data_IF_449293001759
#
_entry.id   IF_449293001759
#
_cell.length_a   1.000
_cell.length_b   1.000
_cell.length_c   1.000
_cell.angle_alpha   90.00
_cell.angle_beta   90.00
_cell.angle_gamma   90.00
#
_symmetry.space_group_name_H-M   'P 1'
#
loop_
_entity.id
_entity.type
_entity.pdbx_description
1 polymer ?
#
# COMPACT_ATOMS: atom_id res chain seq x y z
N UNK A 1 -42.10 -20.30 36.97
CA UNK A 1 -43.44 -21.49 36.85
C UNK A 1 -41.93 -22.02 35.88
N UNK A 2 -41.91 -23.58 36.44
CA UNK A 2 -40.43 -24.20 35.58
C UNK A 2 -41.15 -24.95 34.33
N UNK A 3 -40.49 -24.34 33.25
CA UNK A 3 -41.06 -24.93 31.57
C UNK A 3 -40.56 -25.94 31.54
N UNK A 4 -41.53 -27.26 31.96
CA UNK A 4 -41.26 -28.95 31.50
C UNK A 4 -41.14 -28.93 30.08
N UNK A 5 -40.05 -29.26 29.64
CA UNK A 5 -39.75 -29.63 28.10
C UNK A 5 -39.85 -31.08 28.24
N UNK A 6 -41.08 -31.60 27.07
CA UNK A 6 -41.59 -32.81 26.71
C UNK A 6 -40.47 -33.59 26.24
N UNK A 7 -39.83 -32.64 25.11
CA UNK A 7 -38.76 -33.68 24.30
C UNK A 7 -37.64 -32.59 23.54
N UNK A 8 -36.74 -33.01 23.95
CA UNK A 8 -35.06 -32.49 23.11
C UNK A 8 -34.22 -33.17 22.18
N UNK A 9 -34.18 -33.14 21.34
CA UNK A 9 -33.18 -33.49 20.16
C UNK A 9 -32.02 -33.98 21.10
N UNK A 10 -31.62 -35.14 20.67
CA UNK A 10 -29.82 -35.47 21.09
C UNK A 10 -29.09 -34.41 20.40
N UNK A 11 -29.23 -33.91 19.21
CA UNK A 11 -28.45 -32.73 18.16
C UNK A 11 -27.75 -32.00 19.25
N UNK A 12 -28.40 -31.55 20.40
CA UNK A 12 -28.77 -30.07 20.97
C UNK A 12 -26.98 -30.10 21.57
N UNK A 13 -26.62 -30.98 22.02
CA UNK A 13 -25.37 -31.44 22.72
C UNK A 13 -24.15 -31.00 21.40
N UNK A 14 -24.26 -31.73 20.18
CA UNK A 14 -23.44 -31.15 18.92
C UNK A 14 -23.52 -29.61 18.68
N UNK A 15 -24.75 -28.97 18.81
CA UNK A 15 -25.00 -27.99 18.39
C UNK A 15 -24.54 -26.95 19.49
N UNK A 16 -24.53 -26.99 20.96
CA UNK A 16 -24.58 -25.86 21.75
C UNK A 16 -23.59 -26.20 22.94
N UNK A 17 -23.19 -27.70 22.79
CA UNK A 17 -21.67 -28.63 23.96
C UNK A 17 -23.44 -28.58 25.33
N UNK A 18 -24.65 -28.68 25.20
CA UNK A 18 -25.04 -29.04 26.38
C UNK A 18 -26.32 -30.10 26.17
N UNK A 19 -25.49 -31.04 27.25
CA UNK A 19 -26.28 -32.25 27.65
C UNK A 19 -27.90 -31.99 27.49
N UNK A 20 -28.32 -32.59 26.75
CA UNK A 20 -29.71 -33.07 26.22
C UNK A 20 -30.76 -33.36 27.41
N UNK A 21 -30.14 -33.50 28.31
CA UNK A 21 -30.95 -33.72 29.58
C UNK A 21 -30.72 -32.73 30.48
N UNK A 22 -30.05 -31.88 30.41
CA UNK A 22 -29.79 -30.73 31.27
C UNK A 22 -31.17 -29.77 30.43
N UNK A 23 -30.92 -29.17 29.21
CA UNK A 23 -32.11 -28.57 28.80
C UNK A 23 -33.73 -29.35 28.84
N UNK A 24 -33.50 -30.75 28.98
CA UNK A 24 -35.05 -31.19 29.30
C UNK A 24 -35.63 -30.87 30.52
N UNK A 25 -34.68 -30.88 31.74
CA UNK A 25 -35.35 -30.50 32.90
C UNK A 25 -34.97 -28.91 33.00
N UNK A 26 -35.01 -28.23 32.06
CA UNK A 26 -34.58 -26.21 32.32
C UNK A 26 -34.38 -26.19 30.46
N UNK A 27 -35.37 -25.45 29.90
CA UNK A 27 -35.42 -24.87 28.93
C UNK A 27 -34.39 -23.44 29.21
N UNK A 28 -34.17 -22.58 30.49
CA UNK A 28 -33.93 -21.61 30.78
C UNK A 28 -32.24 -21.91 30.91
N UNK A 29 -31.81 -22.54 30.70
CA UNK A 29 -30.49 -22.94 30.60
C UNK A 29 -29.64 -22.58 29.36
N UNK A 30 -30.31 -22.25 27.76
CA UNK A 30 -30.13 -21.68 27.15
C UNK A 30 -29.30 -20.18 26.43
N UNK A 31 -30.68 -19.59 27.89
CA UNK A 31 -30.16 -18.08 28.25
C UNK A 31 -28.80 -17.58 28.75
N UNK A 32 -28.22 -18.95 29.10
CA UNK A 32 -26.88 -18.68 29.41
C UNK A 32 -25.51 -18.92 28.79
N UNK A 33 -25.70 -19.35 27.16
CA UNK A 33 -25.16 -19.41 26.06
C UNK A 33 -25.35 -17.84 25.49
N UNK A 34 -26.13 -17.03 25.51
CA UNK A 34 -26.26 -15.80 24.76
C UNK A 34 -24.97 -15.23 25.00
N UNK A 35 -24.15 -14.48 24.36
CA UNK A 35 -22.74 -13.26 24.88
C UNK A 35 -23.32 -12.56 25.85
N UNK A 36 -22.84 -12.12 26.68
CA UNK A 36 -22.90 -11.10 27.75
C UNK A 36 -23.42 -10.02 26.90
N UNK A 37 -22.94 -9.33 26.01
CA UNK A 37 -23.08 -8.05 25.48
C UNK A 37 -24.01 -7.99 24.69
N UNK A 38 -24.91 -9.48 24.09
CA UNK A 38 -26.15 -9.24 23.42
C UNK A 38 -27.40 -8.38 23.88
N UNK A 39 -27.63 -7.82 22.94
CA UNK A 39 -29.17 -6.45 23.54
C UNK A 39 -30.33 -7.29 23.53
N UNK A 40 -30.53 -9.06 22.95
CA UNK A 40 -32.06 -9.81 23.13
C UNK A 40 -31.58 -10.46 23.76
N UNK A 41 -30.54 -10.81 24.46
CA UNK A 41 -30.27 -11.81 25.92
C UNK A 41 -31.49 -11.89 26.80
N UNK A 42 -32.27 -10.76 27.36
CA UNK A 42 -33.02 -10.83 28.21
C UNK A 42 -34.97 -11.07 27.93
N UNK A 43 -34.60 -11.17 26.06
CA UNK A 43 -36.37 -10.79 25.44
C UNK A 43 -36.92 -12.03 25.67
N UNK A 44 -37.92 -12.03 26.00
CA UNK A 44 -38.97 -13.62 26.08
C UNK A 44 -39.48 -13.45 24.30
N UNK A 45 -39.14 -14.53 23.41
CA UNK A 45 -39.29 -14.27 22.02
C UNK A 45 -40.50 -15.12 22.65
N UNK A 46 -40.33 -16.04 23.13
CA UNK A 46 -41.99 -16.75 23.01
C UNK A 46 -43.19 -15.95 23.33
N UNK A 47 -43.27 -14.80 24.64
CA UNK A 47 -44.41 -14.32 24.72
C UNK A 47 -45.52 -13.17 23.85
N UNK A 48 -46.66 -13.95 24.61
CA UNK A 48 -47.45 -13.70 23.25
C UNK A 48 -47.33 -14.50 22.43
N UNK A 49 -47.33 -15.83 22.16
CA UNK A 49 -46.99 -16.71 21.06
C UNK A 49 -48.59 -17.80 21.13
N UNK A 50 -49.19 -17.55 20.23
CA UNK A 50 -50.61 -17.73 20.69
C UNK A 50 -50.78 -19.56 19.09
N UNK A 51 -51.76 -20.09 19.76
CA UNK A 51 -51.86 -21.27 18.64
C UNK A 51 -51.75 -21.16 17.06
N UNK A 52 -51.25 -21.56 16.27
CA UNK A 52 -51.12 -21.97 15.02
C UNK A 52 -50.46 -20.58 14.53
N UNK A 53 -49.65 -19.86 15.94
CA UNK A 53 -49.05 -18.51 15.19
C UNK A 53 -47.12 -18.94 15.48
N UNK A 54 -46.23 -18.28 14.45
CA UNK A 54 -44.90 -18.95 14.25
C UNK A 54 -44.30 -17.54 14.36
N UNK A 55 -43.15 -17.38 14.61
CA UNK A 55 -41.91 -16.70 15.10
C UNK A 55 -40.77 -16.93 14.91
N UNK A 56 -40.07 -16.37 13.96
CA UNK A 56 -38.54 -16.60 13.93
C UNK A 56 -37.99 -15.47 14.18
N UNK A 57 -36.43 -15.94 14.50
CA UNK A 57 -35.15 -14.79 14.86
C UNK A 57 -34.01 -15.28 14.75
N UNK A 58 -33.10 -14.88 14.98
CA UNK A 58 -31.68 -15.51 14.58
C UNK A 58 -31.14 -14.53 15.91
N UNK A 59 -30.29 -15.80 16.65
CA UNK A 59 -29.96 -15.57 18.10
C UNK A 59 -28.52 -15.70 17.76
N UNK A 60 -26.82 -15.25 18.36
CA UNK A 60 -25.91 -16.12 18.64
C UNK A 60 -25.78 -16.85 19.99
N UNK A 61 -25.15 -18.21 20.04
CA UNK A 61 -24.89 -18.80 21.32
C UNK A 61 -23.43 -19.12 21.37
N UNK A 62 -22.93 -18.98 22.75
CA UNK A 62 -21.63 -19.51 22.45
C UNK A 62 -21.66 -21.61 23.10
N UNK A 63 -20.89 -21.93 22.27
CA UNK A 63 -21.33 -22.94 22.41
C UNK A 63 -20.56 -23.74 23.59
N UNK A 64 -21.01 -24.51 24.69
CA UNK A 64 -20.83 -24.38 26.19
C UNK A 64 -19.32 -25.03 26.40
N UNK A 65 -19.03 -25.98 25.39
CA UNK A 65 -17.37 -26.72 25.49
C UNK A 65 -16.04 -25.89 24.85
N UNK A 66 -16.92 -25.39 23.51
CA UNK A 66 -15.38 -24.99 22.94
C UNK A 66 -15.84 -23.46 23.30
N UNK A 67 -16.23 -22.84 23.23
CA UNK A 67 -16.93 -21.44 23.31
C UNK A 67 -16.66 -20.58 21.91
N UNK A 68 -16.85 -21.39 21.26
CA UNK A 68 -17.34 -21.10 19.40
C UNK A 68 -19.06 -19.93 19.94
N UNK A 69 -18.63 -18.78 19.05
CA UNK A 69 -19.70 -18.32 18.62
C UNK A 69 -20.67 -18.94 17.32
N UNK A 70 -21.63 -19.33 17.61
CA UNK A 70 -22.18 -20.29 16.49
C UNK A 70 -23.79 -19.22 16.74
N UNK A 71 -24.47 -18.89 15.38
CA UNK A 71 -25.58 -18.44 15.19
C UNK A 71 -26.32 -19.21 14.58
N UNK A 72 -27.89 -19.10 14.88
CA UNK A 72 -28.89 -20.47 15.19
C UNK A 72 -29.79 -18.78 14.36
N UNK A 73 -30.59 -19.40 13.48
CA UNK A 73 -32.16 -19.38 12.94
C UNK A 73 -32.90 -20.50 13.81
N UNK A 74 -33.89 -19.60 14.65
CA UNK A 74 -34.47 -20.44 15.08
C UNK A 74 -36.35 -19.86 14.99
N UNK A 75 -37.11 -20.98 14.95
CA UNK A 75 -38.28 -21.09 14.39
C UNK A 75 -38.96 -21.32 15.86
N UNK A 76 -40.18 -20.74 16.77
CA UNK A 76 -41.10 -21.55 17.47
C UNK A 76 -42.27 -21.26 16.68
N UNK A 77 -42.89 -22.12 16.92
CA UNK A 77 -44.45 -22.62 17.13
C UNK A 77 -45.32 -23.35 17.92
N UNK A 78 -46.53 -21.72 18.35
CA UNK A 78 -47.25 -21.93 19.07
C UNK A 78 -48.54 -23.39 18.77
N UNK A 79 -48.39 -24.48 19.75
CA UNK A 79 -49.55 -25.20 19.40
C UNK A 79 -50.02 -25.75 20.60
N UNK A 80 -51.28 -25.57 21.00
CA UNK A 80 -52.39 -26.61 21.96
C UNK A 80 -52.70 -27.82 22.29
N UNK A 81 -52.48 -28.58 23.29
CA UNK A 81 -52.29 -29.66 23.58
C UNK A 81 -53.24 -30.09 24.68
N UNK A 82 -54.35 -30.34 24.92
CA UNK A 82 -55.33 -30.50 26.10
C UNK A 82 -55.10 -29.17 27.17
N UNK A 83 -55.53 -28.11 27.04
CA UNK A 83 -55.84 -26.41 27.24
C UNK A 83 -54.54 -26.65 27.89
N UNK A 84 -53.19 -26.86 27.45
CA UNK A 84 -51.94 -25.97 27.23
C UNK A 84 -51.24 -25.81 26.01
N UNK A 85 -50.58 -24.41 26.28
CA UNK A 85 -50.34 -24.20 25.04
C UNK A 85 -48.55 -24.81 25.17
N UNK A 86 -48.18 -25.51 24.09
CA UNK A 86 -46.78 -26.62 23.94
C UNK A 86 -46.02 -25.73 22.84
N UNK A 87 -45.16 -25.28 22.33
CA UNK A 87 -44.40 -24.65 22.18
C UNK A 87 -43.25 -25.80 21.50
N UNK A 88 -43.07 -25.36 20.00
CA UNK A 88 -41.68 -26.36 19.27
C UNK A 88 -41.02 -25.47 18.59
N UNK A 89 -39.86 -25.38 19.36
CA UNK A 89 -38.20 -24.47 18.83
C UNK A 89 -37.62 -25.72 17.74
N UNK A 90 -37.47 -25.07 16.59
CA UNK A 90 -36.49 -25.51 15.27
C UNK A 90 -34.92 -24.66 15.59
N UNK A 91 -33.66 -25.12 15.55
CA UNK A 91 -32.73 -24.39 15.59
C UNK A 91 -32.38 -24.80 14.78
N UNK A 92 -32.07 -24.02 13.79
CA UNK A 92 -30.76 -24.04 12.33
C UNK A 92 -29.67 -23.57 13.05
N UNK A 93 -28.56 -24.74 12.52
CA UNK A 93 -27.21 -23.55 12.58
C UNK A 93 -26.90 -22.95 11.48
N UNK A 94 -26.46 -21.48 11.43
CA UNK A 94 -26.51 -20.69 10.56
C UNK A 94 -24.80 -20.29 10.22
N UNK A 95 -23.85 -20.79 10.98
CA UNK A 95 -22.87 -20.45 10.95
C UNK A 95 -22.09 -20.04 10.14
N UNK A 96 -21.91 -21.20 9.54
CA UNK A 96 -21.16 -21.89 8.10
C UNK A 96 -21.17 -20.86 7.28
N UNK A 97 -22.93 -20.54 6.56
CA UNK A 97 -23.49 -19.88 5.64
C UNK A 97 -23.33 -18.38 5.83
N UNK A 98 -23.23 -17.95 7.31
CA UNK A 98 -23.53 -16.61 7.97
C UNK A 98 -21.54 -16.03 7.51
N UNK A 99 -20.79 -16.83 8.09
CA UNK A 99 -19.15 -16.92 7.74
C UNK A 99 -19.07 -16.78 6.33
N UNK A 100 -19.42 -17.50 5.46
CA UNK A 100 -19.31 -17.80 3.89
C UNK A 100 -19.79 -16.41 3.01
N UNK A 101 -21.39 -15.69 3.53
CA UNK A 101 -21.12 -14.48 3.35
C UNK A 101 -20.53 -13.64 3.73
N UNK A 102 -20.07 -13.63 5.35
CA UNK A 102 -19.21 -12.18 5.49
C UNK A 102 -18.12 -12.30 4.86
N UNK A 103 -17.27 -13.48 4.17
CA UNK A 103 -15.99 -13.70 3.61
C UNK A 103 -16.27 -12.71 2.19
N UNK A 104 -17.63 -13.15 1.49
CA UNK A 104 -17.77 -13.18 -0.06
C UNK A 104 -18.48 -11.55 -0.31
N UNK A 105 -18.97 -10.86 1.16
CA UNK A 105 -19.28 -9.09 1.03
C UNK A 105 -17.42 -8.88 1.54
N UNK A 106 -16.93 -9.38 2.43
CA UNK A 106 -15.32 -8.59 2.23
C UNK A 106 -14.68 -8.05 0.97
N UNK A 107 -14.49 -9.87 0.14
CA UNK A 107 -14.22 -9.86 -0.86
C UNK A 107 -14.76 -9.38 -1.90
N UNK A 108 -16.61 -9.09 -2.15
CA UNK A 108 -16.67 -8.42 -3.08
C UNK A 108 -16.58 -6.47 -3.22
N UNK A 109 -16.18 -6.29 -1.59
CA UNK A 109 -15.65 -5.02 -1.21
C UNK A 109 -14.53 -4.65 -1.46
N UNK A 110 -13.66 -5.40 -0.93
CA UNK A 110 -12.19 -5.29 -1.76
C UNK A 110 -11.68 -4.93 -2.74
N UNK A 111 -12.69 -6.27 -4.06
CA UNK A 111 -12.81 -6.09 -5.29
C UNK A 111 -13.44 -4.83 -5.80
N UNK A 112 -14.24 -4.58 -5.61
CA UNK A 112 -14.74 -3.18 -5.90
C UNK A 112 -13.92 -1.32 -5.35
N UNK A 113 -13.11 -1.90 -4.36
CA UNK A 113 -11.85 -0.91 -3.77
C UNK A 113 -11.01 -0.68 -5.35
N UNK A 114 -10.53 -1.74 -5.38
CA UNK A 114 -9.54 -2.16 -6.57
C UNK A 114 -10.02 -1.55 -8.03
N UNK A 115 -11.22 -1.88 -8.13
CA UNK A 115 -11.75 -1.52 -9.41
C UNK A 115 -11.64 0.28 -9.88
N UNK A 116 -12.17 0.44 -8.63
CA UNK A 116 -12.84 2.44 -8.23
C UNK A 116 -10.84 2.71 -8.91
N UNK A 117 -9.71 2.16 -7.97
CA UNK A 117 -8.68 2.77 -8.21
C UNK A 117 -7.93 2.68 -9.28
N UNK A 118 -8.58 1.34 -9.93
CA UNK A 118 -8.15 1.28 -11.74
C UNK A 118 -9.10 2.26 -12.61
N UNK A 119 -10.02 2.42 -12.05
CA UNK A 119 -11.03 3.51 -13.21
C UNK A 119 -10.04 4.43 -13.02
N UNK A 120 -10.07 5.10 -11.82
CA UNK A 120 -9.42 6.45 -11.47
C UNK A 120 -8.45 6.68 -11.95
N UNK A 121 -7.33 5.58 -12.32
CA UNK A 121 -6.28 5.61 -12.72
C UNK A 121 -5.77 5.61 -13.85
N UNK A 122 -7.03 5.41 -14.86
CA UNK A 122 -7.13 4.87 -16.31
C UNK A 122 -7.60 6.28 -16.70
N UNK A 123 -8.47 7.07 -15.93
CA UNK A 123 -9.02 8.50 -16.02
C UNK A 123 -7.60 9.53 -16.19
N UNK A 124 -7.14 9.41 -15.00
CA UNK A 124 -5.93 10.39 -14.42
C UNK A 124 -4.80 10.67 -15.59
N UNK A 125 -4.84 8.85 -16.33
CA UNK A 125 -3.63 8.56 -16.84
C UNK A 125 -4.04 9.51 -18.28
N UNK A 126 -5.32 9.47 -18.64
CA UNK A 126 -5.49 9.81 -20.34
C UNK A 126 -5.57 11.24 -19.70
N UNK A 127 -5.74 11.92 -18.60
CA UNK A 127 -5.54 13.59 -19.04
C UNK A 127 -4.20 13.69 -18.66
N UNK A 128 -3.58 12.87 -17.83
CA UNK A 128 -1.58 13.19 -17.82
C UNK A 128 -1.15 13.16 -18.84
N UNK A 129 -1.64 11.98 -19.99
CA UNK A 129 -0.46 12.19 -21.53
C UNK A 129 -1.58 13.19 -21.88
N UNK A 130 -2.62 13.41 -21.92
CA UNK A 130 -3.43 13.97 -22.80
C UNK A 130 -2.47 15.75 -22.86
N UNK A 131 -2.14 16.07 -21.61
CA UNK A 131 -1.47 17.40 -21.85
C UNK A 131 -0.44 17.42 -22.04
N UNK A 132 0.66 16.82 -21.67
CA UNK A 132 2.26 17.04 -22.83
C UNK A 132 1.78 16.92 -23.85
N UNK A 133 1.19 16.14 -24.41
CA UNK A 133 0.43 15.54 -26.03
C UNK A 133 0.28 16.32 -26.86
N UNK A 134 -1.11 17.70 -26.22
CA UNK A 134 -1.27 19.13 -26.71
C UNK A 134 -0.26 19.68 -26.76
N UNK A 135 0.71 20.07 -25.71
CA UNK A 135 1.73 20.92 -25.51
C UNK A 135 2.77 20.57 -26.67
N UNK A 136 3.02 19.43 -27.36
CA UNK A 136 4.01 19.10 -27.77
C UNK A 136 3.04 19.23 -29.55
N UNK A 137 1.86 18.98 -29.85
CA UNK A 137 1.15 19.87 -31.20
C UNK A 137 0.94 21.15 -30.68
N UNK A 138 1.07 21.75 -30.08
CA UNK A 138 0.70 23.36 -30.12
C UNK A 138 2.26 23.70 -29.94
N UNK A 139 3.35 23.75 -29.58
CA UNK A 139 4.48 23.91 -30.19
C UNK A 139 4.94 24.06 -31.19
N UNK A 140 4.98 22.67 -31.80
CA UNK A 140 5.35 22.27 -33.42
C UNK A 140 4.51 23.22 -34.12
N UNK A 141 2.78 23.57 -34.09
CA UNK A 141 2.18 24.55 -34.70
C UNK A 141 2.59 25.59 -34.93
N UNK A 142 3.58 25.81 -33.59
CA UNK A 142 3.88 27.81 -33.41
C UNK A 142 4.80 27.53 -33.58
N UNK A 143 6.09 27.00 -33.69
CA UNK A 143 6.96 26.50 -34.40
C UNK A 143 6.99 26.80 -35.67
N UNK A 144 6.02 26.04 -36.21
CA UNK A 144 5.83 25.96 -38.10
C UNK A 144 5.15 27.72 -38.64
N UNK A 145 4.61 28.03 -37.86
CA UNK A 145 3.68 29.22 -38.00
C UNK A 145 4.60 30.94 -37.93
N UNK A 146 6.06 30.50 -36.88
CA UNK A 146 6.95 31.44 -37.05
C UNK A 146 8.32 31.14 -37.15
N UNK A 147 8.78 30.52 -38.49
CA UNK A 147 9.85 30.09 -39.36
C UNK A 147 11.37 30.75 -39.39
N UNK A 148 10.56 32.30 -39.54
CA UNK A 148 11.26 33.30 -39.67
C UNK A 148 11.42 34.06 -38.45
N UNK A 149 11.52 33.60 -37.46
CA UNK A 149 11.89 33.67 -35.81
C UNK A 149 12.51 32.82 -35.40
N UNK A 150 14.15 32.88 -35.46
CA UNK A 150 15.09 31.56 -35.47
C UNK A 150 14.76 31.82 -33.34
N UNK A 151 14.46 32.64 -32.78
CA UNK A 151 14.69 32.22 -31.47
C UNK A 151 13.66 31.82 -30.50
N UNK A 152 11.99 32.48 -31.47
CA UNK A 152 10.77 31.18 -30.81
C UNK A 152 11.12 30.27 -31.62
N UNK A 153 11.49 30.21 -32.91
CA UNK A 153 11.44 28.71 -32.83
C UNK A 153 12.42 27.46 -31.92
N UNK A 154 13.33 28.04 -32.11
CA UNK A 154 14.48 26.82 -30.53
C UNK A 154 13.49 27.12 -29.49
N UNK A 155 12.54 28.47 -28.52
CA UNK A 155 12.01 28.19 -27.51
C UNK A 155 11.05 26.89 -27.53
N UNK A 156 10.30 27.11 -28.85
CA UNK A 156 9.35 26.16 -29.10
C UNK A 156 9.35 25.32 -28.81
N UNK A 157 10.80 24.46 -29.98
CA UNK A 157 11.56 22.81 -30.08
C UNK A 157 11.99 22.58 -28.74
N UNK A 158 12.43 23.41 -27.86
CA UNK A 158 12.88 23.18 -26.72
C UNK A 158 11.52 22.83 -25.35
N UNK A 159 10.45 23.59 -25.85
CA UNK A 159 9.17 22.99 -24.55
C UNK A 159 8.60 21.70 -24.84
N UNK A 160 8.62 21.74 -26.57
CA UNK A 160 8.34 20.52 -27.69
C UNK A 160 9.10 19.20 -27.08
N UNK A 161 10.58 19.34 -26.86
CA UNK A 161 11.62 18.12 -26.25
C UNK A 161 11.17 17.92 -24.55
N UNK A 162 11.25 19.03 -24.11
CA UNK A 162 10.74 19.00 -22.88
C UNK A 162 9.10 17.99 -22.65
N UNK A 163 8.20 18.54 -23.23
CA UNK A 163 7.12 17.79 -22.83
C UNK A 163 7.14 16.16 -23.64
N UNK A 164 8.31 16.11 -24.40
CA UNK A 164 7.71 14.95 -24.94
C UNK A 164 9.05 13.77 -24.00
N UNK A 165 9.83 14.14 -23.64
CA UNK A 165 10.67 13.96 -22.04
C UNK A 165 9.76 13.09 -21.15
N UNK A 166 8.75 14.41 -20.89
CA UNK A 166 8.32 14.20 -20.08
C UNK A 166 6.74 12.94 -20.34
N UNK A 167 6.28 12.86 -20.97
CA UNK A 167 5.62 11.93 -22.21
C UNK A 167 5.89 10.62 -21.98
N UNK A 168 7.11 10.64 -22.24
CA UNK A 168 8.15 9.09 -21.95
C UNK A 168 8.33 8.66 -20.99
N UNK A 169 8.46 9.33 -19.81
CA UNK A 169 8.57 9.13 -18.27
C UNK A 169 7.05 8.89 -18.25
N UNK A 170 6.23 9.14 -18.17
CA UNK A 170 4.62 8.58 -17.75
C UNK A 170 4.49 7.45 -18.21
N UNK A 171 4.80 6.96 -19.93
CA UNK A 171 4.68 6.08 -20.69
C UNK A 171 5.62 4.79 -19.58
N UNK A 172 6.89 4.79 -19.19
CA UNK A 172 7.66 3.96 -18.59
C UNK A 172 7.22 3.46 -17.20
N UNK A 173 6.35 5.09 -16.78
CA UNK A 173 6.00 4.49 -15.01
C UNK A 173 4.77 3.84 -15.31
N UNK A 174 4.05 3.62 -16.71
CA UNK A 174 2.46 2.91 -16.83
C UNK A 174 3.21 1.36 -17.02
N UNK A 175 4.08 1.32 -17.39
CA UNK A 175 4.52 -0.07 -18.43
C UNK A 175 5.34 -0.58 -16.69
N UNK A 176 6.27 0.65 -16.59
CA UNK A 176 6.80 -0.15 -14.79
C UNK A 176 5.60 -1.29 -13.88
N UNK A 177 4.68 -0.27 -13.26
CA UNK A 177 3.14 -0.57 -12.74
C UNK A 177 2.91 -1.60 -13.15
N UNK A 178 2.82 -1.80 -14.37
CA UNK A 178 1.86 -3.05 -15.33
C UNK A 178 2.67 -4.14 -15.26
N UNK A 179 4.12 -4.25 -15.13
CA UNK A 179 5.15 -5.28 -15.03
C UNK A 179 4.98 -5.74 -13.01
N UNK A 180 5.28 -5.02 -12.48
CA UNK A 180 5.14 -4.77 -10.88
C UNK A 180 3.81 -5.17 -10.91
N UNK A 181 2.90 -4.92 -11.15
CA UNK A 181 1.58 -5.89 -10.66
C UNK A 181 0.90 -7.43 -11.34
N UNK A 182 1.82 -7.48 -12.53
CA UNK A 182 1.74 -8.71 -13.03
C UNK A 182 2.54 -9.69 -12.97
N UNK A 183 3.26 -9.33 -11.50
CA UNK A 183 4.95 -9.77 -10.88
C UNK A 183 5.70 -10.51 -11.97
N UNK A 184 5.89 -9.58 -13.29
CA UNK A 184 6.78 -10.13 -14.53
C UNK A 184 8.12 -9.26 -14.38
N UNK A 185 8.51 -8.19 -13.18
CA UNK A 185 9.70 -8.10 -13.03
C UNK A 185 10.79 -9.19 -12.13
N UNK A 186 11.96 -9.36 -12.93
CA UNK A 186 12.68 -10.02 -12.22
C UNK A 186 13.87 -9.07 -12.42
N UNK A 187 14.57 -9.29 -11.27
CA UNK A 187 16.15 -8.42 -10.68
C UNK A 187 17.15 -8.87 -11.12
N UNK A 188 17.80 -8.18 -12.39
CA UNK A 188 19.10 -8.80 -12.47
C UNK A 188 20.34 -8.30 -11.74
N UNK A 189 20.82 -9.18 -10.80
CA UNK A 189 22.09 -8.70 -10.33
C UNK A 189 23.01 -9.17 -10.73
N UNK A 190 23.92 -7.89 -10.92
CA UNK A 190 25.15 -7.78 -11.42
C UNK A 190 26.32 -7.16 -10.73
N UNK A 191 27.60 -7.14 -10.89
CA UNK A 191 28.54 -6.56 -10.24
C UNK A 191 28.50 -4.80 -10.84
N UNK A 192 28.72 -4.20 -9.52
CA UNK A 192 28.18 -2.53 -9.38
C UNK A 192 29.48 -2.26 -8.49
N UNK A 193 29.77 -1.06 -8.21
CA UNK A 193 30.62 -0.16 -7.88
C UNK A 193 29.67 0.68 -6.87
N UNK A 194 29.74 0.99 -5.59
CA UNK A 194 28.41 2.04 -5.55
C UNK A 194 29.19 3.33 -5.35
N UNK A 195 30.24 3.93 -5.71
CA UNK A 195 31.00 5.11 -5.79
C UNK A 195 30.48 5.26 -7.20
N UNK A 196 30.44 4.34 -8.62
CA UNK A 196 30.51 4.67 -9.71
C UNK A 196 29.31 5.31 -9.93
N UNK A 197 27.97 4.41 -9.11
CA UNK A 197 26.14 4.78 -9.12
C UNK A 197 26.62 5.83 -8.31
N UNK A 198 26.96 6.51 -7.70
CA UNK A 198 26.79 7.76 -6.93
C UNK A 198 27.38 9.02 -8.09
N UNK A 199 28.29 8.84 -8.56
CA UNK A 199 29.05 9.64 -9.61
C UNK A 199 28.06 9.66 -10.79
N UNK A 200 27.79 8.88 -11.24
CA UNK A 200 26.15 8.99 -12.45
C UNK A 200 25.67 9.52 -12.06
N UNK A 201 24.92 9.41 -10.77
CA UNK A 201 23.67 9.96 -10.11
C UNK A 201 23.84 11.58 -10.40
N UNK A 202 25.23 12.06 -9.54
CA UNK A 202 25.55 13.47 -9.38
C UNK A 202 25.54 13.69 -10.85
N UNK A 203 26.12 13.04 -12.00
CA UNK A 203 26.23 13.54 -13.53
C UNK A 203 25.24 13.78 -14.04
N UNK A 204 24.01 12.70 -13.63
CA UNK A 204 22.88 13.20 -14.18
C UNK A 204 21.68 13.91 -13.52
N UNK A 205 21.89 14.78 -12.30
CA UNK A 205 21.16 15.88 -11.85
C UNK A 205 21.83 17.26 -11.93
N UNK A 206 23.29 17.54 -12.14
CA UNK A 206 23.86 18.01 -11.76
C UNK A 206 23.38 19.72 -12.81
N UNK A 207 22.91 19.14 -14.20
CA UNK A 207 22.29 20.36 -14.73
C UNK A 207 21.16 20.53 -13.90
N UNK A 208 20.15 20.24 -12.83
CA UNK A 208 18.97 20.68 -12.76
C UNK A 208 19.15 21.14 -10.97
N UNK A 209 20.17 21.15 -10.25
CA UNK A 209 20.94 21.40 -9.15
C UNK A 209 21.71 23.16 -9.34
N UNK A 210 22.47 22.55 -10.81
CA UNK A 210 22.98 24.59 -11.04
C UNK A 210 21.72 25.11 -11.42
N UNK A 211 20.80 24.86 -12.29
CA UNK A 211 19.76 25.85 -12.76
C UNK A 211 19.31 26.14 -12.09
N UNK A 212 18.57 25.77 -10.47
CA UNK A 212 17.93 25.56 -9.32
C UNK A 212 18.48 26.69 -8.49
N UNK A 213 19.89 26.44 -8.41
CA UNK A 213 21.12 27.13 -7.49
C UNK A 213 20.85 26.13 -6.02
N UNK A 214 20.57 24.83 -5.76
CA UNK A 214 21.04 23.69 -4.98
C UNK A 214 22.11 23.36 -4.56
N UNK A 215 22.28 23.32 -3.01
CA UNK A 215 23.43 23.05 -2.42
C UNK A 215 23.55 21.47 -2.95
N UNK A 216 24.27 20.47 -3.54
CA UNK A 216 24.25 18.91 -3.48
C UNK A 216 25.73 18.13 -2.93
N UNK A 217 25.25 17.57 -1.55
CA UNK A 217 26.01 17.24 -0.80
C UNK A 217 26.15 15.12 -1.55
N UNK A 218 26.82 14.49 -1.74
CA UNK A 218 26.96 13.03 -1.69
C UNK A 218 28.09 12.29 -0.68
N UNK A 219 27.68 11.60 0.25
CA UNK A 219 28.61 11.28 1.10
C UNK A 219 28.39 9.56 1.30
N UNK A 220 29.75 8.58 0.98
CA UNK A 220 29.65 7.17 1.24
C UNK A 220 30.64 6.77 2.07
N UNK A 221 31.15 7.79 3.16
CA UNK A 221 32.30 7.46 3.80
C UNK A 221 32.08 6.53 4.52
N UNK A 222 31.06 5.72 5.19
CA UNK A 222 30.22 4.91 6.06
C UNK A 222 30.39 3.62 5.29
N UNK A 223 31.13 3.30 4.24
CA UNK A 223 30.93 2.04 3.29
C UNK A 223 32.23 1.47 3.18
N UNK A 224 32.37 0.04 3.94
CA UNK A 224 33.93 -0.97 3.54
C UNK A 224 34.00 -1.66 2.35
N UNK A 225 32.66 -1.92 1.86
CA UNK A 225 32.60 -3.00 0.98
C UNK A 225 31.88 -2.27 -0.42
N UNK A 226 32.30 -1.64 -1.17
CA UNK A 226 32.02 -1.01 -2.60
C UNK A 226 31.22 -1.03 -3.67
N UNK A 227 32.29 -2.37 -3.70
CA UNK A 227 31.87 -3.55 -5.15
C UNK A 227 31.14 -4.84 -4.55
N UNK A 228 29.54 -4.38 -4.69
CA UNK A 228 28.67 -5.72 -4.35
C UNK A 228 27.82 -5.80 -5.90
N UNK A 229 27.20 -6.92 -5.65
CA UNK A 229 26.19 -7.82 -6.38
C UNK A 229 24.64 -6.74 -6.58
N UNK A 230 24.11 -5.87 -7.18
CA UNK A 230 22.60 -5.58 -7.45
C UNK A 230 21.97 -5.37 -8.68
N UNK A 231 20.33 -5.24 -8.81
CA UNK A 231 20.04 -4.51 -10.47
C UNK A 231 20.32 -2.80 -9.95
N UNK A 232 21.82 -2.79 -11.26
CA UNK A 232 22.08 -1.53 -10.95
C UNK A 232 21.18 -0.57 -11.44
N UNK A 233 20.22 -1.09 -12.59
CA UNK A 233 18.90 -0.46 -13.33
C UNK A 233 18.20 -0.07 -12.27
N UNK A 234 17.19 -0.97 -11.32
CA UNK A 234 16.30 -0.74 -10.48
C UNK A 234 17.23 0.30 -9.24
N UNK A 235 18.55 0.08 -9.00
CA UNK A 235 18.89 0.62 -7.63
C UNK A 235 18.85 2.06 -8.40
N UNK A 236 19.37 2.61 -9.35
CA UNK A 236 19.14 4.27 -10.04
C UNK A 236 18.21 4.66 -10.27
N UNK A 237 17.06 3.57 -10.53
CA UNK A 237 15.58 4.22 -10.87
C UNK A 237 14.96 4.34 -9.42
N UNK A 238 15.31 3.49 -8.02
CA UNK A 238 14.57 4.00 -6.84
C UNK A 238 15.99 5.67 -6.82
N UNK A 239 16.94 5.93 -6.49
CA UNK A 239 17.72 6.67 -6.29
C UNK A 239 17.15 8.10 -7.04
N UNK A 240 17.24 7.55 -8.34
CA UNK A 240 17.02 9.19 -9.14
C UNK A 240 15.71 9.48 -8.72
N UNK A 241 14.33 8.42 -8.66
CA UNK A 241 13.47 9.55 -8.46
C UNK A 241 13.30 9.99 -6.86
N UNK A 242 14.07 9.08 -5.99
CA UNK A 242 14.30 10.17 -4.98
C UNK A 242 14.86 11.70 -4.49
N UNK A 243 15.96 11.63 -5.48
CA UNK A 243 16.58 12.50 -5.89
C UNK A 243 15.92 13.79 -6.61
N UNK A 244 14.94 13.21 -7.79
CA UNK A 244 14.22 14.31 -8.66
C UNK A 244 13.41 15.15 -7.23
N UNK A 245 12.75 14.05 -6.56
CA UNK A 245 11.88 14.96 -6.03
C UNK A 245 11.94 15.76 -4.81
N UNK A 246 13.75 15.66 -4.28
CA UNK A 246 13.95 16.78 -3.53
C UNK A 246 14.56 17.69 -3.87
N UNK A 247 14.68 17.76 -5.14
CA UNK A 247 15.74 18.52 -6.04
C UNK A 247 14.02 19.43 -6.62
N UNK A 248 13.02 18.74 -7.07
CA UNK A 248 11.71 19.65 -7.47
C UNK A 248 11.04 19.82 -6.35
N UNK A 249 10.76 19.87 -5.16
CA UNK A 249 10.43 20.36 -3.92
C UNK A 249 11.19 21.28 -3.22
N UNK A 250 12.44 21.16 -3.01
CA UNK A 250 13.19 22.53 -2.52
C UNK A 250 13.23 23.75 -3.32
N UNK A 251 13.17 24.87 -2.45
CA UNK A 251 13.30 26.08 -2.97
C UNK A 251 14.91 26.15 -3.36
N UNK A 252 14.58 27.11 -4.42
CA UNK A 252 15.77 28.04 -4.87
C UNK A 252 17.15 28.22 -3.50
N UNK A 253 18.33 27.62 -4.07
CA UNK A 253 19.71 28.26 -2.63
C UNK A 253 18.94 27.06 -1.60
N UNK A 254 18.33 26.07 -1.80
CA UNK A 254 18.50 25.09 -0.60
C UNK A 254 19.43 23.86 -0.87
N UNK A 255 19.20 23.01 0.00
CA UNK A 255 20.34 21.61 -0.19
C UNK A 255 19.80 20.25 -0.33
N UNK A 256 20.27 19.90 -0.64
CA UNK A 256 20.03 18.01 -1.03
C UNK A 256 21.29 17.42 -0.43
N UNK A 257 20.67 16.08 -0.10
CA UNK A 257 22.25 15.68 0.49
C UNK A 257 21.66 13.64 0.32
N UNK A 258 22.89 13.13 -0.05
CA UNK A 258 23.02 11.58 -0.39
C UNK A 258 23.78 11.07 0.65
N UNK A 259 23.62 10.47 1.31
CA UNK A 259 24.36 9.63 2.69
C UNK A 259 24.22 8.50 2.13
N UNK A 260 25.13 7.32 2.04
CA UNK A 260 25.37 6.07 1.84
C UNK A 260 25.83 5.22 3.28
N UNK A 261 25.79 4.25 4.05
CA UNK A 261 26.10 3.69 4.72
C UNK A 261 26.07 2.24 4.58
N UNK A 262 26.81 1.62 5.18
CA UNK A 262 27.02 0.03 5.18
C UNK A 262 26.62 -0.50 6.59
N UNK A 263 25.91 -1.32 7.18
CA UNK A 263 25.32 -1.66 8.18
C UNK A 263 25.51 -3.01 7.98
N UNK A 264 25.44 -3.74 9.36
CA UNK A 264 26.00 -5.11 9.84
C UNK A 264 24.63 -6.00 9.08
N UNK A 265 24.82 -6.66 8.00
CA UNK A 265 23.91 -7.79 7.30
C UNK A 265 23.70 -8.98 8.50
N UNK A 266 22.61 -9.33 8.30
CA UNK A 266 21.91 -10.72 9.05
C UNK A 266 22.31 -11.64 8.79
N UNK A 267 22.73 -11.74 7.40
CA UNK A 267 23.52 -12.93 6.59
C UNK A 267 24.82 -12.56 6.04
N UNK A 268 26.09 -13.97 6.78
CA UNK A 268 27.05 -13.58 6.41
C UNK A 268 27.27 -13.79 4.57
N UNK A 269 28.35 -12.74 4.47
CA UNK A 269 28.78 -12.53 3.28
C UNK A 269 27.78 -11.33 2.47
N UNK A 270 26.67 -10.86 3.19
CA UNK A 270 25.43 -9.83 2.91
C UNK A 270 25.54 -8.71 3.56
N UNK A 271 25.92 -7.47 3.05
CA UNK A 271 25.56 -6.11 3.61
C UNK A 271 24.31 -5.63 3.61
N UNK A 272 23.73 -4.91 4.58
CA UNK A 272 23.01 -3.75 4.24
C UNK A 272 22.98 -2.79 4.21
N UNK A 273 22.97 -1.94 3.00
CA UNK A 273 22.91 -0.50 2.47
C UNK A 273 22.09 0.27 2.97
N UNK A 274 22.27 1.11 3.60
CA UNK A 274 21.34 2.29 3.47
C UNK A 274 21.57 3.49 2.88
N UNK A 275 20.87 3.81 2.17
CA UNK A 275 20.77 5.07 1.50
C UNK A 275 19.74 6.57 1.76
N UNK A 276 20.09 7.04 1.95
CA UNK A 276 19.52 8.58 2.67
C UNK A 276 19.67 9.69 2.02
N UNK A 277 18.46 10.11 1.38
CA UNK A 277 18.36 11.31 0.76
C UNK A 277 17.46 12.26 1.18
N UNK A 278 18.32 13.19 1.47
CA UNK A 278 17.28 14.46 2.08
C UNK A 278 17.35 15.60 2.07
N UNK A 279 16.16 16.52 2.02
CA UNK A 279 16.13 17.88 1.45
C UNK A 279 15.16 18.97 2.41
N UNK A 280 15.98 20.28 2.40
CA UNK A 280 15.43 21.23 2.93
C UNK A 280 14.03 21.77 2.43
N UNK A 281 13.70 21.21 1.71
CA UNK A 281 12.53 22.01 0.89
C UNK A 281 11.11 21.45 1.43
N UNK A 282 9.94 21.64 1.09
CA UNK A 282 8.23 22.45 1.62
C UNK A 282 7.84 21.40 3.10
N UNK A 283 8.53 20.13 2.56
CA UNK A 283 8.38 18.90 3.43
C UNK A 283 6.93 18.40 3.53
N UNK A 284 6.15 17.74 4.13
CA UNK A 284 4.75 17.28 3.67
C UNK A 284 4.08 17.49 4.79
N UNK A 285 2.84 17.23 4.57
CA UNK A 285 1.44 16.64 6.20
C UNK A 285 1.92 15.46 6.38
N UNK A 286 1.64 14.86 7.65
CA UNK A 286 1.38 14.02 8.33
C UNK A 286 0.36 13.42 7.39
N UNK A 287 -0.95 13.48 7.38
CA UNK A 287 -1.76 12.63 6.60
C UNK A 287 -1.26 12.05 4.96
N UNK A 288 -0.38 13.18 4.44
CA UNK A 288 -0.09 12.39 3.04
C UNK A 288 1.38 11.87 3.34
N UNK A 289 2.08 11.90 4.11
CA UNK A 289 3.02 11.23 4.53
C UNK A 289 2.83 9.20 4.83
N UNK A 290 1.67 9.47 5.39
CA UNK A 290 1.02 8.23 5.14
C UNK A 290 1.00 7.52 3.97
N UNK A 291 0.13 8.24 3.47
CA UNK A 291 0.08 7.40 1.94
C UNK A 291 0.71 7.98 0.89
N UNK A 292 2.19 8.60 1.16
CA UNK A 292 2.90 9.07 -0.31
C UNK A 292 3.48 7.52 -1.28
N UNK A 293 3.09 6.22 -0.44
CA UNK A 293 3.85 4.98 -1.33
C UNK A 293 2.36 4.38 -2.09
N UNK A 294 1.41 4.97 -1.83
CA UNK A 294 0.33 4.60 -2.59
C UNK A 294 -0.15 5.01 -4.24
N UNK A 295 -0.21 4.33 -4.97
CA UNK A 295 -0.35 5.01 -6.49
C UNK A 295 -1.19 6.20 -6.67
N UNK A 296 -0.78 7.03 -7.20
CA UNK A 296 -1.85 8.56 -7.36
C UNK A 296 -1.76 9.03 -6.46
N UNK A 297 -1.71 9.02 -5.02
CA UNK A 297 -1.54 10.00 -3.80
C UNK A 297 -0.60 11.18 -4.49
N UNK A 298 -1.21 12.88 -4.15
CA UNK A 298 -0.16 13.42 -4.54
C UNK A 298 -1.08 14.53 -3.25
N UNK A 299 -0.40 15.19 -3.24
CA UNK A 299 -0.69 16.53 -2.03
C UNK A 299 -1.26 17.73 -3.11
N UNK A 300 -2.69 17.50 -2.53
CA UNK A 300 -3.11 19.01 -3.15
C UNK A 300 -3.07 20.46 -2.24
N UNK A 301 -2.36 20.85 -2.73
CA UNK A 301 -1.96 22.41 -1.80
C UNK A 301 -1.73 23.44 -2.72
N UNK A 302 -2.11 24.25 -2.31
CA UNK A 302 -2.20 25.83 -3.59
C UNK A 302 -0.82 26.04 -4.33
N UNK A 303 0.71 25.38 -3.17
CA UNK A 303 1.54 25.46 -3.61
C UNK A 303 2.31 24.10 -4.48
N UNK A 304 1.71 23.35 -4.21
CA UNK A 304 2.29 21.92 -5.02
C UNK A 304 0.99 21.35 -6.38
N UNK A 305 0.10 21.95 -6.51
CA UNK A 305 -0.30 21.90 -7.42
C UNK A 305 0.03 22.20 -8.97
N UNK A 306 1.11 23.49 -8.71
CA UNK A 306 1.53 23.59 -9.73
C UNK A 306 2.79 23.24 -10.32
N UNK A 307 2.89 21.89 -9.44
CA UNK A 307 4.20 21.02 -9.53
C UNK A 307 4.09 19.64 -10.36
N UNK A 308 4.35 19.40 -11.47
CA UNK A 308 3.98 18.67 -12.50
C UNK A 308 4.52 16.83 -11.64
N UNK A 309 3.98 16.18 -11.87
CA UNK A 309 3.95 14.46 -11.28
C UNK A 309 3.06 13.59 -11.49
N UNK A 310 2.98 12.37 -11.95
CA UNK A 310 2.41 10.77 -12.24
C UNK A 310 1.70 10.70 -10.62
N UNK A 311 2.39 10.90 -9.15
CA UNK A 311 1.96 10.10 -8.43
C UNK A 311 2.43 8.71 -8.27
N UNK A 312 2.83 8.19 -9.77
CA UNK A 312 3.61 7.04 -9.50
C UNK A 312 4.78 6.60 -8.84
N UNK A 313 5.63 7.30 -9.05
CA UNK A 313 7.31 7.23 -8.60
C UNK A 313 7.63 6.78 -7.65
N UNK A 314 7.03 6.96 -6.25
CA UNK A 314 7.27 6.65 -4.70
C UNK A 314 6.32 5.25 -4.88
N UNK A 315 5.50 5.09 -5.68
CA UNK A 315 4.89 3.74 -5.89
C UNK A 315 6.00 2.45 -6.36
N UNK A 316 6.14 3.15 -7.64
CA UNK A 316 7.18 2.07 -8.11
C UNK A 316 8.40 1.93 -7.36
N UNK A 317 9.06 3.15 -6.53
CA UNK A 317 10.51 3.23 -5.36
C UNK A 317 9.61 2.09 -4.45
N UNK A 318 8.73 1.75 -4.04
CA UNK A 318 8.26 1.25 -2.55
C UNK A 318 8.34 -0.30 -3.59
N UNK A 319 7.63 -0.95 -4.73
CA UNK A 319 7.63 -1.90 -5.13
C UNK A 319 9.16 -2.70 -5.53
N UNK A 320 9.96 -1.53 -6.19
CA UNK A 320 11.36 -2.03 -6.42
C UNK A 320 11.96 -2.29 -5.22
N UNK A 321 12.15 -1.56 -4.30
CA UNK A 321 12.97 -2.37 -2.96
C UNK A 321 12.33 -2.97 -1.92
N UNK A 322 10.80 -3.39 -2.16
CA UNK A 322 10.57 -4.51 -1.83
C UNK A 322 10.56 -5.58 -2.74
N UNK A 323 10.98 -5.84 -4.12
CA UNK A 323 11.33 -6.97 -4.38
C UNK A 323 12.95 -7.24 -3.96
N UNK A 324 13.95 -5.94 -4.08
CA UNK A 324 15.16 -6.01 -3.42
C UNK A 324 15.07 -6.57 -2.34
N UNK A 325 14.22 -7.02 -1.66
CA UNK A 325 14.39 -7.48 0.12
C UNK A 325 14.82 -6.30 0.78
N UNK A 326 14.07 -5.07 0.58
CA UNK A 326 14.12 -4.00 1.53
C UNK A 326 13.58 -3.22 2.36
N UNK A 327 13.37 -2.01 2.55
CA UNK A 327 12.53 -0.90 3.44
C UNK A 327 12.74 0.22 3.02
N UNK A 328 11.68 0.74 2.88
CA UNK A 328 11.72 1.94 2.86
C UNK A 328 11.01 3.05 3.58
N UNK A 329 11.42 4.17 4.36
CA UNK A 329 10.56 4.91 5.26
C UNK A 329 10.90 5.95 5.08
N UNK A 330 10.27 7.21 5.25
CA UNK A 330 10.32 8.14 5.38
C UNK A 330 9.94 9.63 6.36
N UNK A 331 10.61 10.69 6.94
CA UNK A 331 10.51 11.25 8.06
C UNK A 331 10.36 12.70 6.97
N UNK A 332 9.53 13.39 7.43
CA UNK A 332 9.29 14.53 6.93
C UNK A 332 8.44 16.00 7.82
N UNK A 333 8.64 16.74 7.63
CA UNK A 333 7.57 17.99 8.19
C UNK A 333 6.80 18.92 7.69
N UNK A 334 6.03 19.86 7.19
CA UNK A 334 5.77 21.31 6.27
C UNK A 334 6.75 21.89 6.95
N UNK A 335 7.47 22.54 6.07
CA UNK A 335 8.32 24.01 6.03
C UNK A 335 9.65 22.97 6.54
N UNK A 336 10.26 21.83 6.75
CA UNK A 336 11.42 21.63 7.56
C UNK A 336 12.55 20.47 6.11
N UNK A 337 11.25 20.33 5.31
CA UNK A 337 11.98 19.46 4.11
C UNK A 337 11.50 17.96 4.18
N UNK A 338 12.08 16.75 3.67
CA UNK A 338 11.96 15.37 3.90
C UNK A 338 13.26 14.40 3.59
N UNK A 339 13.25 13.39 4.33
CA UNK A 339 13.92 12.60 4.67
C UNK A 339 13.40 11.21 3.71
N UNK A 340 14.23 10.53 3.19
CA UNK A 340 13.87 8.71 2.85
C UNK A 340 15.10 8.24 3.11
N UNK A 341 14.85 6.98 4.08
CA UNK A 341 15.86 6.03 3.95
C UNK A 341 15.37 5.23 3.34
N UNK A 342 16.33 4.77 2.49
CA UNK A 342 16.09 3.23 1.88
C UNK A 342 17.05 2.21 2.42
N UNK A 343 16.56 1.04 2.92
CA UNK A 343 17.85 0.25 3.32
C UNK A 343 17.88 -1.38 2.23
N UNK A 344 18.51 -1.40 2.03
CA UNK A 344 18.76 -2.84 0.45
C UNK A 344 19.56 -3.68 1.19
N UNK A 345 19.65 -4.79 1.01
CA UNK A 345 20.28 -5.93 1.45
C UNK A 345 21.33 -6.07 -0.30
N UNK A 346 22.73 -6.39 0.03
CA UNK A 346 23.76 -6.49 -1.31
C UNK A 346 24.54 -7.39 -0.69
N UNK A 347 24.93 -8.37 -1.76
CA UNK A 347 26.33 -9.18 -1.43
C UNK A 347 27.15 -8.79 -2.04
N UNK A 348 28.56 -8.29 -0.87
CA UNK A 348 29.66 -7.93 -1.10
C UNK A 348 30.47 -8.86 -1.81
N UNK A 349 31.14 -8.35 -2.96
CA UNK A 349 32.42 -9.21 -4.14
C UNK A 349 33.45 -9.48 -2.93
N UNK A 350 33.74 -10.88 -3.15
CA UNK A 350 34.59 -11.23 -2.44
C UNK A 350 36.10 -11.21 -2.44
N UNK A 351 36.44 -10.61 -4.03
CA UNK A 351 37.31 -10.60 -4.62
C UNK A 351 37.68 -8.78 -4.55
N UNK A 352 38.60 -8.44 -3.76
CA UNK A 352 39.01 -6.88 -4.00
C UNK A 352 39.46 -6.94 -5.56
N UNK A 353 39.18 -5.61 -5.84
CA UNK A 353 39.81 -5.12 -7.22
C UNK A 353 41.26 -4.77 -6.69
N UNK A 354 42.07 -4.90 -7.51
CA UNK A 354 43.62 -4.46 -7.17
C UNK A 354 43.54 -2.94 -7.27
N UNK A 355 43.82 -2.11 -5.99
CA UNK A 355 43.61 -0.78 -5.98
C UNK A 355 44.64 -0.32 -7.14
N UNK A 356 44.84 0.50 -8.60
CA UNK A 356 45.44 1.37 -9.13
C UNK A 356 45.39 2.53 -7.91
N UNK A 357 46.99 2.46 -7.13
CA UNK A 357 47.73 3.80 -6.93
C UNK A 357 47.58 4.33 -8.05
N UNK A 358 46.61 5.46 -7.62
CA UNK A 358 47.27 6.94 -9.04
C UNK A 358 48.69 7.50 -7.96
N UNK A 359 49.55 7.17 -9.20
CA UNK A 359 50.60 7.40 -8.83
C UNK A 359 51.02 9.34 -8.90
N UNK A 360 51.17 9.76 -7.97
CA UNK A 360 51.09 11.37 -7.67
C UNK A 360 52.00 11.90 -8.95
N UNK A 361 51.57 12.51 -10.16
CA UNK A 361 52.80 13.19 -11.00
C UNK A 361 53.23 14.44 -10.39
N UNK A 362 54.71 14.13 -9.81
CA UNK A 362 55.23 14.88 -9.35
C UNK A 362 55.77 15.78 -10.54
N UNK A 363 55.54 16.99 -10.56
CA UNK A 363 56.24 17.80 -11.73
C UNK A 363 55.55 19.11 -11.85
#
# INVERSE_FOLDING_TARGET
KTSKVDYVSPNVERLLGLPWKEVRQDVHVLANLHPKDDPDRDKNFLEGLHRGEQREWDAAYLHQETKELRWFHIVAMGSEVADRTKYILVLSDRTADRQVNQALSDAVAAAETANRAKSTFLSNMSHDIRTPMNAIIGFTTLALSNLDDKERVKDYLAKTLASSNHLLSLINDVLDMSRIESGKIHLEEVEINLSDVLHDLKTIVSGQIYAKQLELYMDAMDVTDEDVYCDKTRLNQVLLNLLSNAIKFTPAGGTVSVRVRQLAGKVRGCGQYEFRVKDNGIGMSPEFAQKIFEPFERERTSTVSRIQGTGLGMAITKNIVDMMGGTIEVQTAQGKGTEFTVCVPMRAQTEQRPVEKITELEG
#
